data_IF_361813232692
#
_entry.id   IF_361813232692
#
_cell.length_a   1.000
_cell.length_b   1.000
_cell.length_c   1.000
_cell.angle_alpha   90.00
_cell.angle_beta   90.00
_cell.angle_gamma   90.00
#
_symmetry.space_group_name_H-M   'P 1'
#
loop_
_entity.id
_entity.type
_entity.pdbx_description
1 polymer ?
#
# COMPACT_ATOMS: atom_id res chain seq x y z
N UNK A 1 -102.77 -21.59 -22.15
CA UNK A 1 -101.66 -21.43 -21.04
C UNK A 1 -100.14 -22.51 -21.34
N UNK A 2 -99.58 -22.11 -21.88
CA UNK A 2 -98.34 -23.32 -21.80
C UNK A 2 -97.26 -22.31 -21.88
N UNK A 3 -96.37 -21.14 -20.92
CA UNK A 3 -95.34 -20.39 -21.69
C UNK A 3 -94.26 -21.29 -21.29
N UNK A 4 -93.31 -21.35 -22.57
CA UNK A 4 -92.39 -22.22 -22.00
C UNK A 4 -91.03 -20.65 -22.42
N UNK A 5 -90.58 -20.62 -21.78
CA UNK A 5 -89.61 -19.54 -21.43
C UNK A 5 -88.11 -19.86 -22.12
N UNK A 6 -87.30 -19.52 -23.14
CA UNK A 6 -86.80 -20.06 -23.57
C UNK A 6 -85.43 -19.28 -23.21
N UNK A 7 -84.81 -19.78 -21.92
CA UNK A 7 -83.37 -18.79 -21.56
C UNK A 7 -82.22 -19.25 -22.97
N UNK A 8 -82.15 -17.65 -23.16
CA UNK A 8 -81.06 -17.66 -23.56
C UNK A 8 -79.58 -17.39 -23.32
N UNK A 9 -78.99 -18.38 -23.23
CA UNK A 9 -77.70 -18.29 -22.48
C UNK A 9 -76.71 -17.45 -23.12
N UNK A 10 -76.23 -16.31 -22.96
CA UNK A 10 -75.87 -15.09 -23.51
C UNK A 10 -73.92 -15.52 -23.64
N UNK A 11 -73.76 -16.04 -24.58
CA UNK A 11 -72.09 -16.45 -24.95
C UNK A 11 -71.26 -15.33 -24.68
N UNK A 12 -70.71 -15.35 -23.74
CA UNK A 12 -69.48 -14.16 -23.28
C UNK A 12 -68.11 -14.25 -24.56
N UNK A 13 -68.81 -13.23 -25.32
CA UNK A 13 -67.94 -13.06 -26.41
C UNK A 13 -66.31 -12.56 -26.02
N UNK A 14 -65.49 -13.99 -25.73
CA UNK A 14 -64.15 -13.13 -25.59
C UNK A 14 -63.40 -12.08 -26.26
N UNK A 15 -63.05 -11.06 -25.99
CA UNK A 15 -62.46 -10.23 -26.36
C UNK A 15 -61.27 -10.33 -26.84
N UNK A 16 -61.01 -10.71 -28.17
CA UNK A 16 -59.55 -10.85 -28.60
C UNK A 16 -58.68 -9.66 -28.70
N UNK A 17 -57.27 -9.88 -28.70
CA UNK A 17 -56.18 -9.14 -28.53
C UNK A 17 -56.03 -8.07 -29.68
N UNK A 18 -55.87 -6.68 -29.91
CA UNK A 18 -56.43 -6.03 -31.24
C UNK A 18 -54.59 -5.79 -31.37
N UNK A 19 -54.03 -6.16 -32.67
CA UNK A 19 -52.66 -5.84 -33.31
C UNK A 19 -52.05 -4.91 -32.71
N UNK A 20 -52.91 -3.62 -32.64
CA UNK A 20 -51.94 -2.24 -31.99
C UNK A 20 -51.70 -2.59 -30.54
N UNK A 21 -52.47 -3.31 -29.72
CA UNK A 21 -51.96 -3.73 -28.17
C UNK A 21 -51.00 -4.83 -27.76
N UNK A 22 -50.96 -5.64 -29.10
CA UNK A 22 -50.12 -6.16 -29.02
C UNK A 22 -48.48 -5.31 -29.13
N UNK A 23 -48.40 -4.56 -30.35
CA UNK A 23 -47.29 -3.49 -30.68
C UNK A 23 -46.58 -2.73 -29.74
N UNK A 24 -48.01 -2.04 -28.93
CA UNK A 24 -47.80 -1.37 -27.83
C UNK A 24 -46.91 -1.76 -27.12
N UNK A 25 -47.71 -3.38 -26.03
CA UNK A 25 -46.99 -4.04 -25.26
C UNK A 25 -45.68 -4.35 -25.81
N UNK A 26 -45.09 -5.03 -27.09
CA UNK A 26 -43.95 -4.81 -26.99
C UNK A 26 -42.89 -3.72 -26.94
N UNK A 27 -43.30 -2.65 -27.49
CA UNK A 27 -42.90 -1.43 -27.39
C UNK A 27 -42.71 -0.66 -25.55
N UNK A 28 -43.25 -1.34 -24.66
CA UNK A 28 -43.30 -1.12 -23.59
C UNK A 28 -42.06 -2.30 -22.27
N UNK A 29 -41.69 -3.26 -23.37
CA UNK A 29 -41.06 -4.24 -22.79
C UNK A 29 -40.08 -3.86 -23.46
N UNK A 30 -40.01 -3.65 -24.81
CA UNK A 30 -38.16 -3.13 -24.96
C UNK A 30 -37.73 -1.63 -23.97
N UNK A 31 -38.57 -1.14 -24.22
CA UNK A 31 -38.14 0.08 -22.83
C UNK A 31 -37.97 0.10 -21.23
N UNK A 32 -38.76 -1.16 -20.75
CA UNK A 32 -38.38 -1.69 -19.37
C UNK A 32 -37.07 -1.98 -19.87
N UNK A 33 -36.92 -2.69 -21.12
CA UNK A 33 -35.68 -3.91 -20.92
C UNK A 33 -34.73 -3.27 -20.78
N UNK A 34 -34.75 -2.09 -21.58
CA UNK A 34 -33.43 -0.83 -21.79
C UNK A 34 -33.06 -0.06 -20.71
N UNK A 35 -34.17 0.45 -19.65
CA UNK A 35 -34.28 1.11 -18.72
C UNK A 35 -33.76 -0.18 -17.35
N UNK A 36 -33.77 -1.20 -17.50
CA UNK A 36 -33.21 -2.46 -16.58
C UNK A 36 -31.93 -2.63 -17.24
N UNK A 37 -31.99 -2.45 -17.77
CA UNK A 37 -29.74 -2.69 -18.81
C UNK A 37 -29.24 -1.44 -17.90
N UNK A 38 -29.88 -0.67 -18.53
CA UNK A 38 -28.97 0.87 -17.82
C UNK A 38 -28.91 0.69 -16.31
N UNK A 39 -29.80 0.76 -15.48
CA UNK A 39 -29.98 0.00 -13.98
C UNK A 39 -29.23 -1.44 -13.75
N UNK A 40 -28.66 -2.20 -14.12
CA UNK A 40 -27.65 -3.22 -14.02
C UNK A 40 -26.61 -3.10 -14.30
N UNK A 41 -26.36 -2.25 -15.62
CA UNK A 41 -24.74 -1.81 -15.92
C UNK A 41 -24.01 -0.97 -14.57
N UNK A 42 -25.07 0.11 -14.47
CA UNK A 42 -24.48 1.03 -13.33
C UNK A 42 -24.45 0.13 -11.92
N UNK A 43 -25.04 -0.90 -11.20
CA UNK A 43 -25.01 -1.57 -10.33
C UNK A 43 -23.95 -2.32 -10.49
N UNK A 44 -23.62 -2.80 -10.88
CA UNK A 44 -22.37 -3.42 -11.34
C UNK A 44 -20.95 -2.85 -11.27
N UNK A 45 -21.20 -1.69 -12.56
CA UNK A 45 -19.69 -0.97 -11.68
C UNK A 45 -19.64 -0.34 -10.43
N UNK A 46 -20.90 0.09 -9.58
CA UNK A 46 -20.96 0.81 -8.37
C UNK A 46 -20.26 -0.73 -7.70
N UNK A 47 -20.51 -1.80 -7.71
CA UNK A 47 -20.07 -3.23 -6.80
C UNK A 47 -18.67 -3.35 -7.65
N UNK A 48 -18.37 -3.24 -8.54
CA UNK A 48 -16.54 -3.40 -8.80
C UNK A 48 -16.26 -2.16 -8.24
N UNK A 49 -16.55 -1.30 -8.48
CA UNK A 49 -15.57 -0.07 -7.60
C UNK A 49 -15.67 0.10 -6.45
N UNK A 50 -17.15 -0.66 -5.51
CA UNK A 50 -16.85 -0.70 -3.95
C UNK A 50 -15.50 -2.02 -3.65
N UNK A 51 -15.93 -3.28 -4.37
CA UNK A 51 -15.02 -3.98 -4.25
C UNK A 51 -13.14 -3.90 -4.89
N UNK A 52 -12.97 -2.64 -5.04
CA UNK A 52 -11.55 -2.56 -5.92
C UNK A 52 -11.31 -1.81 -4.50
N UNK A 53 -12.39 -0.65 -3.70
CA UNK A 53 -11.98 0.79 -2.96
C UNK A 53 -11.65 -0.30 -1.64
N UNK A 54 -12.48 -1.44 -0.74
CA UNK A 54 -12.40 -2.40 -0.14
C UNK A 54 -11.01 -2.96 -0.07
N UNK A 55 -10.50 -3.32 -1.63
CA UNK A 55 -8.86 -3.99 -1.18
C UNK A 55 -8.27 -3.33 -1.20
N UNK A 56 -8.06 -1.65 -1.34
CA UNK A 56 -7.25 -0.73 -1.37
C UNK A 56 -7.19 -0.40 -0.06
N UNK A 57 -8.02 -0.48 0.47
CA UNK A 57 -8.30 -0.12 1.96
C UNK A 57 -7.70 -1.15 3.20
N UNK A 58 -7.98 -2.32 2.78
CA UNK A 58 -7.81 -3.62 3.51
C UNK A 58 -5.59 -3.60 3.41
N UNK A 59 -4.94 -3.16 1.91
CA UNK A 59 -3.77 -3.04 1.97
C UNK A 59 -3.20 -1.54 2.88
N UNK A 60 -3.64 -1.08 2.78
CA UNK A 60 -3.55 0.66 3.62
C UNK A 60 -3.33 0.14 5.13
N UNK A 61 -4.13 -0.28 5.14
CA UNK A 61 -4.70 -1.18 6.83
C UNK A 61 -3.39 -1.52 7.26
N UNK A 62 -2.90 -3.06 6.47
CA UNK A 62 -1.79 -3.65 6.80
C UNK A 62 -0.66 -2.85 6.71
N UNK A 63 -0.70 -1.99 5.62
CA UNK A 63 0.49 -0.52 5.46
C UNK A 63 0.96 0.22 6.70
N UNK A 64 -0.29 0.75 7.27
CA UNK A 64 -0.26 1.54 8.48
C UNK A 64 0.13 0.34 9.46
N UNK A 65 -0.56 -0.55 9.80
CA UNK A 65 -0.46 -1.40 10.89
C UNK A 65 0.62 -1.60 11.26
N UNK A 66 1.67 -2.06 10.24
CA UNK A 66 3.21 -2.58 10.54
C UNK A 66 4.13 -1.45 10.13
N UNK A 67 3.51 0.10 9.55
CA UNK A 67 4.51 1.02 10.41
C UNK A 67 4.55 1.30 11.63
N UNK A 68 3.42 1.59 12.04
CA UNK A 68 3.19 1.72 13.60
C UNK A 68 4.02 0.24 14.33
N UNK A 69 3.96 -0.46 14.26
CA UNK A 69 4.47 -2.10 14.77
C UNK A 69 6.02 -1.95 14.70
N UNK A 70 6.66 -1.51 13.48
CA UNK A 70 8.10 -1.62 13.30
C UNK A 70 8.39 -0.06 13.90
N UNK A 71 8.25 1.20 14.22
CA UNK A 71 8.71 2.16 14.33
C UNK A 71 8.10 2.39 16.05
N UNK A 72 7.16 1.68 16.79
CA UNK A 72 7.32 1.78 18.20
C UNK A 72 8.02 1.34 18.49
N UNK A 73 9.08 0.19 18.53
CA UNK A 73 9.96 0.02 18.63
C UNK A 73 11.59 0.53 18.12
N UNK A 74 11.21 1.76 17.58
CA UNK A 74 12.53 2.61 17.24
C UNK A 74 13.64 2.97 18.27
N UNK A 75 15.00 2.52 17.73
CA UNK A 75 15.56 3.02 19.23
C UNK A 75 16.73 4.22 18.58
N UNK A 76 16.16 5.87 18.90
CA UNK A 76 16.44 6.37 18.91
C UNK A 76 17.81 7.01 19.39
N UNK A 77 18.31 5.99 20.56
CA UNK A 77 19.38 6.55 21.21
C UNK A 77 20.71 5.62 21.09
N UNK A 78 20.03 4.87 20.33
CA UNK A 78 21.75 3.77 19.83
C UNK A 78 21.72 3.48 18.47
N UNK A 79 21.13 3.96 17.58
CA UNK A 79 20.77 4.00 16.38
C UNK A 79 20.39 4.64 15.07
N UNK A 80 20.78 4.41 14.08
CA UNK A 80 20.79 5.99 13.14
C UNK A 80 19.31 5.08 12.67
N UNK A 81 18.76 6.97 12.07
CA UNK A 81 17.21 6.59 11.10
C UNK A 81 18.43 6.89 9.65
N UNK A 82 18.11 6.00 8.60
CA UNK A 82 18.79 6.41 7.63
C UNK A 82 17.78 6.86 6.35
N UNK A 83 17.12 7.82 5.78
CA UNK A 83 16.95 8.35 4.55
C UNK A 83 16.96 8.60 3.48
N UNK A 84 16.95 7.74 2.24
CA UNK A 84 17.23 8.24 0.43
C UNK A 84 16.49 8.78 -0.06
N UNK A 85 15.78 10.13 0.14
CA UNK A 85 14.96 10.69 -0.87
C UNK A 85 15.48 10.14 -2.25
N UNK A 86 14.38 10.26 -3.35
CA UNK A 86 14.71 9.85 -4.88
C UNK A 86 13.48 10.12 -5.61
N UNK A 87 13.74 11.21 -6.38
CA UNK A 87 13.02 12.22 -7.54
C UNK A 87 12.91 13.44 -7.21
N UNK A 88 13.75 13.73 -8.27
CA UNK A 88 13.66 14.87 -8.94
C UNK A 88 12.28 15.49 -8.90
N UNK A 89 12.11 16.91 -8.36
CA UNK A 89 11.02 17.72 -8.35
C UNK A 89 9.72 17.75 -9.18
N UNK A 90 10.34 17.10 -10.75
CA UNK A 90 9.46 17.07 -11.54
C UNK A 90 9.41 15.63 -12.09
N UNK A 91 9.89 14.68 -11.51
CA UNK A 91 9.43 13.17 -11.84
C UNK A 91 8.22 12.66 -10.97
N UNK A 92 7.93 12.08 -11.94
CA UNK A 92 6.32 11.34 -11.25
C UNK A 92 6.97 10.23 -10.52
N UNK A 93 8.11 10.04 -10.54
CA UNK A 93 8.07 8.38 -10.09
C UNK A 93 9.07 8.61 -8.53
N UNK A 94 8.18 9.11 -7.77
CA UNK A 94 8.91 9.25 -6.52
C UNK A 94 9.49 7.73 -5.44
N UNK A 95 9.77 7.49 -5.59
CA UNK A 95 10.51 6.40 -4.73
C UNK A 95 11.79 6.50 -3.26
N UNK A 96 11.16 6.83 -2.24
CA UNK A 96 11.97 7.14 -0.99
C UNK A 96 11.90 5.74 -0.46
N UNK A 97 13.48 5.96 0.06
CA UNK A 97 13.67 4.65 1.16
C UNK A 97 14.09 5.08 2.71
N UNK A 98 13.52 4.19 3.61
CA UNK A 98 14.28 4.05 4.62
C UNK A 98 14.34 3.35 4.90
N UNK A 99 15.99 3.11 5.98
CA UNK A 99 16.36 2.18 7.23
C UNK A 99 16.48 2.61 8.73
N UNK A 100 15.90 1.83 9.26
CA UNK A 100 15.88 1.90 10.73
C UNK A 100 16.09 0.86 11.76
N UNK A 101 16.75 1.16 12.65
CA UNK A 101 16.64 0.00 13.34
C UNK A 101 15.77 0.00 14.76
N UNK A 102 15.02 -1.32 15.20
CA UNK A 102 13.90 -1.52 15.88
C UNK A 102 14.27 -2.60 16.85
N UNK A 103 13.43 -2.58 18.35
CA UNK A 103 12.95 -3.67 18.81
C UNK A 103 11.75 -4.27 19.19
N UNK A 104 11.64 -5.76 19.22
CA UNK A 104 10.76 -6.41 19.05
C UNK A 104 11.11 -7.79 19.55
N UNK A 105 9.70 -8.52 18.83
CA UNK A 105 10.19 -10.09 18.82
C UNK A 105 10.08 -10.43 17.34
N UNK A 106 10.97 -10.37 16.83
CA UNK A 106 11.80 -10.83 15.71
C UNK A 106 11.64 -11.92 15.20
N UNK A 107 11.51 -12.89 14.25
CA UNK A 107 11.41 -14.12 13.99
C UNK A 107 11.59 -14.28 11.98
N UNK A 108 12.56 -15.19 12.17
CA UNK A 108 12.41 -15.72 10.36
C UNK A 108 11.34 -16.43 9.43
N UNK A 109 10.98 -16.53 8.42
CA UNK A 109 9.87 -17.18 7.92
C UNK A 109 9.58 -18.61 8.52
N UNK A 110 10.53 -19.30 8.47
CA UNK A 110 10.98 -20.49 8.84
C UNK A 110 10.92 -21.02 10.34
N UNK A 111 10.73 -19.79 10.78
CA UNK A 111 11.03 -19.96 12.74
C UNK A 111 12.42 -20.33 13.33
N UNK A 112 13.65 -20.56 12.71
CA UNK A 112 14.43 -21.00 12.84
C UNK A 112 15.46 -19.77 13.82
N UNK A 113 15.24 -18.94 13.67
CA UNK A 113 15.93 -18.14 13.90
C UNK A 113 14.93 -16.88 14.72
N UNK A 114 15.60 -16.23 15.69
CA UNK A 114 14.64 -15.62 17.11
C UNK A 114 15.46 -14.12 17.13
N UNK A 115 15.04 -12.58 17.49
CA UNK A 115 16.04 -11.78 17.78
C UNK A 115 14.96 -10.65 18.19
N UNK A 116 15.97 -9.83 19.43
CA UNK A 116 14.84 -9.06 19.83
C UNK A 116 15.24 -7.11 19.14
N UNK A 117 16.26 -7.35 18.46
CA UNK A 117 16.60 -6.50 17.50
C UNK A 117 16.37 -6.62 15.88
N UNK A 118 15.73 -5.75 14.98
CA UNK A 118 16.10 -6.01 13.71
C UNK A 118 16.68 -4.54 13.03
N UNK A 119 16.98 -4.51 11.51
CA UNK A 119 17.17 -3.80 10.87
C UNK A 119 15.88 -3.57 10.01
N UNK A 120 15.18 -2.59 9.84
CA UNK A 120 14.14 -2.53 8.77
C UNK A 120 14.19 -1.42 7.67
N UNK A 121 13.85 -2.00 6.48
CA UNK A 121 13.90 -1.15 4.99
C UNK A 121 12.84 -1.22 4.48
N UNK A 122 12.02 -0.04 4.64
CA UNK A 122 11.00 0.30 3.66
C UNK A 122 11.58 1.20 2.09
N UNK A 123 11.12 0.79 1.40
CA UNK A 123 10.96 1.04 -0.01
C UNK A 123 10.58 0.40 -1.38
N UNK A 124 10.38 1.21 -2.40
CA UNK A 124 9.94 0.36 -3.62
C UNK A 124 10.79 -0.36 -3.85
N UNK A 125 10.54 -1.91 -4.15
CA UNK A 125 11.43 -3.12 -4.84
C UNK A 125 11.64 -2.68 -6.07
N UNK A 126 12.82 -3.13 -6.59
CA UNK A 126 13.92 -2.56 -8.13
C UNK A 126 13.90 -1.12 -7.90
N UNK A 127 14.77 -0.70 -9.05
CA UNK A 127 14.36 0.36 -9.65
C UNK A 127 13.22 1.07 -10.59
N UNK A 128 12.29 1.80 -9.78
CA UNK A 128 10.99 2.56 -11.24
C UNK A 128 11.75 2.60 -12.14
N UNK A 129 11.19 2.31 -13.56
CA UNK A 129 11.46 2.35 -15.06
C UNK A 129 11.42 3.81 -14.90
N UNK A 130 12.13 4.92 -15.81
CA UNK A 130 12.04 6.25 -15.93
C UNK A 130 11.15 6.62 -16.71
N UNK A 131 9.64 5.80 -17.13
CA UNK A 131 9.02 6.45 -17.83
C UNK A 131 7.82 6.80 -16.38
N UNK A 132 7.29 7.66 -16.89
CA UNK A 132 6.24 8.54 -16.23
C UNK A 132 4.57 7.67 -16.35
N UNK A 133 5.11 6.23 -16.62
CA UNK A 133 3.73 5.22 -16.47
C UNK A 133 3.58 4.68 -15.32
N UNK A 134 2.35 4.85 -14.77
CA UNK A 134 1.67 4.11 -13.57
C UNK A 134 1.72 2.75 -13.94
N UNK A 135 2.96 2.06 -13.22
CA UNK A 135 2.64 0.68 -13.04
C UNK A 135 2.60 0.18 -11.78
N UNK A 136 0.74 -0.19 -12.05
CA UNK A 136 0.05 -1.11 -10.68
C UNK A 136 1.10 -2.62 -10.31
N UNK A 137 2.14 -2.87 -10.84
CA UNK A 137 3.01 -4.00 -10.30
C UNK A 137 3.80 -3.27 -9.62
N UNK A 138 4.10 -2.03 -9.43
CA UNK A 138 5.48 -1.63 -8.31
C UNK A 138 4.58 -2.52 -7.22
N UNK A 139 5.72 -2.90 -6.16
CA UNK A 139 5.73 -3.49 -5.04
C UNK A 139 6.68 -2.51 -4.13
N UNK A 140 5.82 -2.16 -2.62
CA UNK A 140 6.59 -1.57 -1.70
C UNK A 140 7.31 -3.17 -0.80
N UNK A 141 8.27 -2.85 -0.69
CA UNK A 141 9.69 -4.10 -0.01
C UNK A 141 9.41 -3.56 1.14
N UNK A 142 9.43 -4.42 2.32
CA UNK A 142 9.67 -4.35 3.50
C UNK A 142 11.08 -5.57 4.15
N UNK A 143 12.12 -4.98 3.70
CA UNK A 143 13.19 -6.03 4.07
C UNK A 143 13.02 -6.35 6.17
N UNK A 144 13.11 -7.06 6.18
CA UNK A 144 13.86 -7.27 8.08
C UNK A 144 15.21 -7.77 7.82
N UNK A 145 15.84 -7.86 8.52
CA UNK A 145 17.28 -8.30 8.97
C UNK A 145 17.52 -8.07 10.51
N UNK A 146 17.20 -9.70 10.86
CA UNK A 146 17.36 -9.71 12.46
C UNK A 146 18.90 -9.43 12.70
N UNK A 147 19.34 -9.10 14.13
CA UNK A 147 20.74 -9.49 14.51
C UNK A 147 20.59 -10.19 15.66
N UNK A 148 21.29 -10.95 15.44
CA UNK A 148 21.49 -12.58 16.32
C UNK A 148 23.01 -12.58 16.33
N UNK A 149 23.77 -12.82 17.04
CA UNK A 149 25.20 -13.44 17.43
C UNK A 149 25.11 -14.71 17.59
N UNK A 150 24.46 -15.31 15.94
CA UNK A 150 24.51 -16.86 15.92
C UNK A 150 25.92 -17.43 14.85
N UNK A 151 26.06 -18.39 15.12
CA UNK A 151 27.19 -18.78 14.14
C UNK A 151 26.90 -19.71 12.59
N UNK A 152 25.55 -19.05 12.41
CA UNK A 152 24.79 -19.36 11.14
C UNK A 152 25.10 -18.41 10.44
N UNK A 153 25.62 -18.66 9.17
CA UNK A 153 26.26 -18.01 8.14
C UNK A 153 25.03 -16.57 7.93
N UNK A 154 25.56 -15.45 7.05
CA UNK A 154 24.78 -14.71 6.72
C UNK A 154 23.13 -14.79 5.88
N UNK A 155 22.21 -14.41 5.82
CA UNK A 155 21.15 -14.70 4.85
C UNK A 155 20.92 -13.22 4.47
N UNK A 156 19.22 -13.07 3.98
CA UNK A 156 18.62 -11.91 3.32
C UNK A 156 17.55 -11.63 4.73
N UNK A 157 17.08 -12.27 5.38
CA UNK A 157 16.29 -12.46 6.80
C UNK A 157 17.70 -11.84 8.16
N UNK A 158 18.81 -12.55 8.13
CA UNK A 158 19.62 -12.32 9.49
C UNK A 158 20.82 -11.82 8.84
N UNK A 159 21.50 -11.48 9.66
CA UNK A 159 23.28 -11.03 9.78
C UNK A 159 23.83 -11.40 11.24
N UNK A 160 25.02 -12.21 11.35
CA UNK A 160 25.18 -12.40 12.48
C UNK A 160 26.45 -11.67 13.43
N UNK A 161 25.97 -10.25 13.56
CA UNK A 161 26.18 -9.21 13.94
C UNK A 161 25.68 -8.87 14.88
N UNK A 162 26.49 -8.48 16.17
CA UNK A 162 25.79 -7.29 16.82
C UNK A 162 25.04 -6.20 16.38
N UNK A 163 24.35 -5.70 17.20
CA UNK A 163 23.77 -3.90 17.10
C UNK A 163 25.35 -2.78 17.28
N UNK A 164 26.06 -3.50 17.93
CA UNK A 164 27.29 -2.76 18.22
C UNK A 164 28.94 -2.97 17.32
N UNK A 165 28.50 -4.20 16.79
CA UNK A 165 29.27 -4.48 15.54
C UNK A 165 29.05 -3.83 14.22
N UNK A 166 27.57 -4.12 14.35
CA UNK A 166 26.74 -3.19 12.85
C UNK A 166 27.35 -1.91 12.73
N UNK A 167 26.89 -0.63 14.29
CA UNK A 167 27.15 0.19 14.48
C UNK A 167 28.83 0.53 14.43
N UNK A 168 29.93 0.05 14.63
CA UNK A 168 31.39 0.24 14.70
C UNK A 168 31.15 0.32 12.95
N UNK A 169 30.96 -0.97 12.38
CA UNK A 169 30.75 -0.89 11.16
C UNK A 169 30.67 0.77 10.13
N UNK A 170 29.26 0.95 10.64
CA UNK A 170 28.52 2.08 10.38
C UNK A 170 29.42 3.64 10.77
N UNK A 171 30.40 3.52 11.96
CA UNK A 171 31.07 4.68 12.52
C UNK A 171 32.23 4.60 11.63
N UNK A 172 32.67 3.25 11.35
CA UNK A 172 33.88 3.34 10.58
C UNK A 172 33.91 3.64 9.11
N UNK A 173 32.55 3.08 8.27
CA UNK A 173 32.16 3.86 7.15
C UNK A 173 30.84 3.77 6.38
N UNK A 174 30.20 5.17 7.11
CA UNK A 174 29.49 5.39 7.09
C UNK A 174 28.28 5.49 5.41
N UNK A 175 29.85 5.60 4.24
CA UNK A 175 28.75 5.63 3.41
C UNK A 175 28.76 4.27 2.70
N UNK A 176 29.71 3.43 2.79
CA UNK A 176 29.58 1.99 2.29
C UNK A 176 28.60 1.16 3.22
N UNK A 177 28.13 1.49 4.32
CA UNK A 177 27.15 0.85 5.48
C UNK A 177 25.71 1.64 5.01
N UNK A 178 25.86 2.79 5.04
CA UNK A 178 24.37 3.43 4.34
C UNK A 178 24.18 2.66 2.48
N UNK A 179 25.13 2.49 1.76
CA UNK A 179 24.48 2.16 0.41
C UNK A 179 24.29 0.70 0.75
N UNK A 180 24.69 -0.40 1.52
CA UNK A 180 24.62 -1.65 1.63
C UNK A 180 23.24 -1.66 2.48
N UNK A 181 22.76 -1.07 2.78
CA UNK A 181 21.30 -0.95 4.09
C UNK A 181 20.40 -0.34 3.40
N UNK A 182 20.48 0.63 2.27
CA UNK A 182 19.53 1.40 1.29
C UNK A 182 19.62 0.61 0.24
N UNK A 183 20.30 -0.21 0.26
CA UNK A 183 20.26 -1.34 -1.66
C UNK A 183 18.80 -1.66 -1.39
N UNK A 184 17.81 -1.16 -2.66
CA UNK A 184 16.87 -1.95 -2.96
C UNK A 184 16.65 -3.60 -3.13
N UNK A 185 15.71 -4.31 -2.54
CA UNK A 185 15.77 -5.27 -3.22
C UNK A 185 14.99 -5.43 -4.86
N UNK A 186 16.21 -6.56 -5.03
CA UNK A 186 15.41 -7.46 -6.21
C UNK A 186 14.29 -8.26 -5.91
N UNK A 187 13.18 -7.80 -5.99
CA UNK A 187 12.08 -8.47 -5.51
C UNK A 187 11.42 -9.48 -6.97
N UNK A 188 11.71 -10.77 -6.40
CA UNK A 188 10.95 -11.65 -7.34
C UNK A 188 9.91 -12.59 -6.95
N UNK A 189 8.57 -12.23 -7.12
CA UNK A 189 7.49 -13.35 -6.31
C UNK A 189 7.36 -14.62 -6.68
N UNK A 190 8.58 -15.06 -7.58
CA UNK A 190 8.61 -16.51 -7.54
C UNK A 190 9.39 -17.07 -7.37
N UNK A 191 10.54 -16.30 -6.35
CA UNK A 191 11.19 -17.16 -5.50
C UNK A 191 10.52 -16.76 -3.95
N UNK A 192 10.65 -17.90 -3.64
CA UNK A 192 10.18 -17.93 -1.82
C UNK A 192 11.28 -17.17 -1.28
N UNK A 193 12.51 -17.25 -1.67
CA UNK A 193 13.01 -16.21 -0.87
C UNK A 193 13.32 -15.36 -0.40
N UNK A 194 12.54 -14.41 -1.56
CA UNK A 194 12.29 -12.82 -2.07
C UNK A 194 10.59 -12.61 -1.32
N UNK A 195 9.57 -13.72 -0.67
CA UNK A 195 8.65 -13.69 -0.23
C UNK A 195 8.58 -12.51 1.38
N UNK A 196 9.78 -12.52 1.86
CA UNK A 196 10.17 -12.55 2.92
C UNK A 196 10.19 -10.85 3.00
N UNK A 197 10.46 -10.39 1.57
CA UNK A 197 10.64 -9.09 1.51
C UNK A 197 9.17 -8.24 0.60
N UNK A 198 8.61 -8.79 0.60
CA UNK A 198 7.24 -8.61 -0.28
C UNK A 198 6.44 -7.94 0.46
N UNK A 199 6.16 -7.08 0.67
CA UNK A 199 5.17 -6.26 1.41
C UNK A 199 3.64 -5.92 1.39
N UNK A 200 3.83 -5.08 -0.36
CA UNK A 200 2.24 -4.74 -0.39
C UNK A 200 3.00 -4.67 -2.36
N UNK A 201 2.03 -5.25 -3.56
CA UNK A 201 1.88 -4.92 -4.63
C UNK A 201 0.55 -3.82 -4.91
N UNK A 202 1.30 -2.66 -6.01
CA UNK A 202 0.16 -1.64 -6.73
C UNK A 202 0.64 -0.17 -5.59
N UNK A 203 1.66 -0.20 -4.89
CA UNK A 203 2.31 0.81 -4.81
C UNK A 203 3.33 1.54 -4.95
N UNK A 204 2.76 2.99 -5.55
CA UNK A 204 3.10 3.96 -6.55
C UNK A 204 3.46 5.30 -5.29
N UNK A 205 4.63 5.96 -5.81
CA UNK A 205 5.23 7.47 -5.31
C UNK A 205 5.18 7.24 -3.85
N UNK A 206 5.92 6.32 -3.42
CA UNK A 206 6.36 6.07 -2.06
C UNK A 206 7.48 7.91 -1.64
N UNK A 207 6.40 8.11 -0.58
CA UNK A 207 7.66 9.12 -0.41
C UNK A 207 7.83 9.38 1.01
N UNK A 208 8.69 10.47 1.41
CA UNK A 208 9.35 10.13 2.75
C UNK A 208 9.28 11.58 3.21
N UNK A 209 8.38 11.97 3.74
CA UNK A 209 8.97 13.67 4.34
C UNK A 209 9.01 13.67 5.66
N UNK A 210 9.97 14.69 6.86
CA UNK A 210 10.16 14.25 8.15
C UNK A 210 9.77 15.68 8.35
N UNK A 211 9.70 15.66 10.09
CA UNK A 211 9.48 17.26 10.79
C UNK A 211 10.30 16.97 12.13
N UNK A 212 10.99 18.04 12.12
CA UNK A 212 11.87 17.97 13.75
C UNK A 212 11.19 18.59 14.69
N UNK A 213 11.92 17.93 15.58
CA UNK A 213 11.08 18.70 16.76
C UNK A 213 11.51 20.20 17.02
N UNK A 214 11.96 21.13 16.59
CA UNK A 214 12.17 22.66 16.68
C UNK A 214 11.04 22.95 15.57
N UNK A 215 10.71 22.39 14.69
CA UNK A 215 10.00 22.52 13.97
C UNK A 215 8.09 22.71 13.73
N UNK A 216 8.33 21.95 15.29
CA UNK A 216 6.55 22.14 15.48
C UNK A 216 5.77 23.13 16.41
N UNK A 217 7.12 24.36 17.03
CA UNK A 217 6.94 25.05 17.71
C UNK A 217 6.08 26.21 16.88
N UNK A 218 5.00 26.13 17.00
CA UNK A 218 3.85 27.15 16.67
C UNK A 218 2.23 26.59 15.95
N UNK A 219 1.98 25.25 16.26
CA UNK A 219 0.78 24.57 15.62
C UNK A 219 1.25 24.18 14.40
N UNK A 220 1.96 25.16 13.70
CA UNK A 220 1.89 24.57 12.35
C UNK A 220 3.24 23.69 12.16
N UNK A 221 3.21 22.24 11.04
CA UNK A 221 4.23 20.82 11.16
C UNK A 221 5.12 21.95 9.68
N UNK A 222 6.36 21.94 10.20
CA UNK A 222 7.08 22.30 8.88
C UNK A 222 7.67 20.80 8.53
N UNK A 223 7.00 19.75 7.50
CA UNK A 223 7.32 19.07 6.77
C UNK A 223 8.77 19.27 5.54
N UNK A 224 9.67 19.11 6.05
CA UNK A 224 11.30 19.17 5.02
C UNK A 224 10.86 18.28 3.68
N UNK A 225 10.81 18.77 2.80
CA UNK A 225 10.76 18.27 1.46
C UNK A 225 11.71 17.10 1.17
N UNK A 226 11.30 16.48 0.19
CA UNK A 226 12.44 15.81 -0.54
C UNK A 226 13.49 16.63 -1.39
N UNK A 227 14.76 16.63 -0.56
CA UNK A 227 15.53 17.05 -1.77
C UNK A 227 16.22 15.62 -2.02
N UNK A 228 16.68 15.69 -3.14
CA UNK A 228 17.05 14.43 -4.05
C UNK A 228 18.42 13.99 -3.43
N UNK A 229 18.82 13.98 -1.84
CA UNK A 229 19.78 13.69 -0.92
C UNK A 229 19.60 12.29 0.15
N UNK A 230 20.64 12.42 0.68
CA UNK A 230 20.13 10.96 1.62
C UNK A 230 20.52 12.05 3.31
N UNK A 231 19.66 11.64 3.96
CA UNK A 231 19.58 12.19 5.24
C UNK A 231 19.73 10.85 6.42
N UNK A 232 20.51 11.37 7.30
CA UNK A 232 21.05 10.31 8.41
C UNK A 232 20.74 11.07 9.65
N UNK A 233 20.14 10.62 10.43
CA UNK A 233 19.53 11.21 11.68
C UNK A 233 20.63 10.22 12.94
N UNK A 234 21.16 10.08 14.18
CA UNK A 234 21.25 9.78 15.11
C UNK A 234 22.79 9.63 14.99
N UNK A 235 23.19 8.24 15.60
CA UNK A 235 24.90 7.71 16.28
C UNK A 235 26.24 8.82 15.79
N UNK A 236 25.97 8.98 14.58
CA UNK A 236 27.40 9.63 13.99
C UNK A 236 26.42 10.92 12.85
N UNK A 237 25.66 11.33 12.87
CA UNK A 237 24.58 12.36 12.00
C UNK A 237 24.54 13.74 12.06
N UNK A 238 24.50 14.74 11.26
CA UNK A 238 24.22 15.81 11.27
C UNK A 238 23.43 16.37 12.35
N UNK A 239 22.15 15.94 11.23
CA UNK A 239 20.83 16.22 12.12
C UNK A 239 20.33 15.45 13.51
N UNK A 240 19.33 16.13 14.07
CA UNK A 240 18.88 15.70 15.04
C UNK A 240 17.87 14.42 14.72
N UNK A 241 17.36 13.63 15.59
CA UNK A 241 15.52 12.68 15.15
C UNK A 241 15.33 13.60 14.56
N UNK A 242 14.15 13.35 13.75
CA UNK A 242 13.19 13.81 13.39
C UNK A 242 11.89 13.59 14.38
N UNK A 243 11.14 14.75 14.82
CA UNK A 243 9.97 14.56 15.46
C UNK A 243 8.52 13.07 15.06
N UNK A 244 8.14 13.24 14.14
CA UNK A 244 7.06 13.07 12.58
C UNK A 244 7.55 12.27 11.74
N UNK A 245 7.28 11.38 10.78
CA UNK A 245 7.87 10.97 9.73
C UNK A 245 6.36 10.67 9.01
N UNK A 246 6.28 11.51 8.15
CA UNK A 246 5.03 11.36 6.85
C UNK A 246 5.43 10.33 5.84
N UNK A 247 4.86 9.60 5.66
CA UNK A 247 4.54 8.57 4.25
C UNK A 247 3.43 8.81 3.85
N UNK A 248 3.73 9.21 2.12
CA UNK A 248 2.78 9.49 1.32
C UNK A 248 3.03 8.06 0.56
N UNK A 249 1.91 7.62 -0.47
CA UNK A 249 1.98 6.38 -1.28
C UNK A 249 0.40 6.67 -1.81
N UNK A 250 0.47 6.29 -3.55
CA UNK A 250 -0.24 5.57 -4.00
C UNK A 250 -0.65 4.27 -4.27
N UNK A 251 -2.01 4.00 -3.68
CA UNK A 251 -3.00 2.28 -4.00
C UNK A 251 -3.37 2.33 -5.03
N UNK A 252 -2.98 1.20 -5.53
CA UNK A 252 -3.73 0.78 -6.90
C UNK A 252 -4.15 -0.44 -6.63
N UNK A 253 -5.82 -0.86 -7.06
CA UNK A 253 -6.65 -2.20 -6.96
C UNK A 253 -5.99 -3.19 -7.96
N UNK A 254 -5.64 -4.77 -7.80
CA UNK A 254 -4.99 -5.39 -8.61
C UNK A 254 -5.77 -5.85 -10.25
N UNK A 255 -7.14 -5.10 -9.82
CA UNK A 255 -8.03 -5.03 -11.57
C UNK A 255 -7.97 -3.97 -12.17
N UNK A 256 -7.23 -3.00 -11.77
CA UNK A 256 -6.69 -1.33 -11.99
C UNK A 256 -8.47 -1.29 -12.76
N UNK A 257 -9.29 -1.14 -11.87
CA UNK A 257 -10.60 -0.76 -11.66
C UNK A 257 -10.88 0.64 -11.47
N UNK A 258 -9.75 1.16 -9.88
CA UNK A 258 -9.37 2.77 -10.31
C UNK A 258 -7.90 2.76 -10.84
N UNK A 259 -8.38 3.48 -12.26
CA UNK A 259 -7.24 3.69 -12.40
C UNK A 259 -6.45 4.61 -12.20
N UNK A 260 -6.46 5.60 -11.35
CA UNK A 260 -5.39 6.52 -10.83
C UNK A 260 -4.75 6.00 -9.85
N UNK A 261 -5.75 4.89 -9.12
CA UNK A 261 -5.40 5.05 -7.36
C UNK A 261 -6.28 5.67 -6.60
N UNK A 262 -5.81 5.52 -5.47
CA UNK A 262 -5.78 6.33 -4.33
C UNK A 262 -5.01 6.88 -3.45
N UNK A 263 -4.24 7.51 -3.10
CA UNK A 263 -3.40 8.47 -2.46
C UNK A 263 -3.51 8.64 -0.99
N UNK A 264 -2.86 8.18 -0.23
CA UNK A 264 -2.59 8.13 0.85
C UNK A 264 -1.78 9.01 1.75
N UNK A 265 -1.90 9.38 3.32
CA UNK A 265 -0.61 10.13 4.19
C UNK A 265 -0.80 9.16 5.37
N UNK A 266 0.16 8.70 6.24
CA UNK A 266 0.25 8.24 7.14
C UNK A 266 1.53 8.39 7.76
N UNK A 267 1.61 9.20 9.08
CA UNK A 267 2.00 10.04 10.00
C UNK A 267 2.62 9.14 11.29
N UNK A 268 3.73 9.15 11.21
CA UNK A 268 4.61 8.13 12.81
C UNK A 268 5.63 9.19 13.53
N UNK A 269 5.50 9.07 15.08
CA UNK A 269 5.26 9.88 15.86
C UNK A 269 6.71 8.81 16.30
N UNK A 270 7.93 9.61 16.65
CA UNK A 270 8.87 9.38 16.73
C UNK A 270 9.73 9.62 18.38
N UNK A 271 9.78 8.91 19.05
CA UNK A 271 10.36 9.39 20.81
C UNK A 271 9.36 10.01 21.90
N UNK A 272 8.03 9.67 21.80
CA UNK A 272 7.44 9.58 22.89
C UNK A 272 7.55 8.75 24.21
#
# INVERSE_FOLDING_TARGET
MSVNSVFSVAKKMKKGFTITELLVAIGLLAAVLAASTSIFHYSIEAQRTAMATAEIMRTLRAITDQLNYDFAGIRTDDAPIIMQFRGNSTDANKADSIVFFTVGDFQTMDGEIRGNTARIYYGQAGLPPDTNIVDPNKILARKQVILAPAEIGSSNEYEPNSLSELMNIYISDVNTATDKWLKRPDINYRDSNDIAMYFAKGVDNFTIEFCGKSNILGGDIDWQPPDNTRRRFGLSGVDPYPALIKFTFTLYDSKGILKTGRRFEHIVYIGE
#
